data_IF_414382991830
#
_entry.id   IF_414382991830
#
_cell.length_a   1.000
_cell.length_b   1.000
_cell.length_c   1.000
_cell.angle_alpha   90.00
_cell.angle_beta   90.00
_cell.angle_gamma   90.00
#
_symmetry.space_group_name_H-M   'P 1'
#
loop_
_entity.id
_entity.type
_entity.pdbx_description
1 polymer ?
#
# COMPACT_ATOMS: atom_id res chain seq x y z
N UNK A 1 15.32 0.60 -7.36
CA UNK A 1 14.37 0.78 -8.51
C UNK A 1 12.79 0.83 -8.89
N UNK A 2 12.43 2.01 -9.26
CA UNK A 2 11.24 2.31 -8.80
C UNK A 2 10.03 1.58 -9.49
N UNK A 3 8.64 1.35 -8.68
CA UNK A 3 7.53 0.72 -9.31
C UNK A 3 6.41 1.24 -10.35
N UNK A 4 7.01 2.16 -10.63
CA UNK A 4 6.33 2.72 -12.09
C UNK A 4 4.49 2.87 -11.96
N UNK A 5 3.97 2.68 -10.43
CA UNK A 5 2.61 2.63 -10.31
C UNK A 5 1.83 4.37 -10.22
N UNK A 6 1.16 4.95 -10.76
CA UNK A 6 0.28 5.44 -10.36
C UNK A 6 -0.17 5.80 -9.47
N UNK A 7 0.01 6.64 -8.21
CA UNK A 7 -0.59 7.12 -7.20
C UNK A 7 -1.55 8.12 -6.94
N UNK A 8 -2.77 8.00 -5.90
CA UNK A 8 -3.33 9.25 -5.82
C UNK A 8 -3.59 9.42 -4.21
N UNK A 9 -3.18 10.65 -4.04
CA UNK A 9 -3.30 10.89 -2.90
C UNK A 9 -4.34 12.42 -2.05
N UNK A 10 -4.62 11.74 -1.12
CA UNK A 10 -6.17 12.81 -0.84
C UNK A 10 -5.35 13.95 -0.09
N UNK A 11 -5.85 14.85 0.60
CA UNK A 11 -5.33 15.99 1.08
C UNK A 11 -5.38 15.33 2.83
N UNK A 12 -6.20 14.63 3.31
CA UNK A 12 -5.86 13.59 4.22
C UNK A 12 -5.78 12.37 4.61
N UNK A 13 -5.04 11.74 4.79
CA UNK A 13 -4.76 10.52 5.03
C UNK A 13 -4.37 10.17 6.85
N UNK A 14 -5.41 8.76 6.51
CA UNK A 14 -5.65 8.38 8.27
C UNK A 14 -5.30 7.10 8.20
N UNK A 15 -4.93 6.28 9.04
CA UNK A 15 -4.31 5.10 9.63
C UNK A 15 -3.98 4.76 10.52
N UNK A 16 -4.49 3.42 11.64
CA UNK A 16 -4.07 2.88 12.32
C UNK A 16 -2.76 2.53 12.02
N UNK A 17 -1.36 2.65 13.08
CA UNK A 17 -0.40 2.35 13.14
C UNK A 17 0.39 0.92 13.86
N UNK A 18 0.93 0.53 13.81
CA UNK A 18 1.28 -0.81 14.28
C UNK A 18 2.42 -1.05 14.13
N UNK A 19 3.35 -1.55 14.90
CA UNK A 19 4.70 -2.10 14.49
C UNK A 19 4.86 -2.52 12.74
N UNK A 20 5.46 -2.03 12.02
CA UNK A 20 5.33 -2.57 10.74
C UNK A 20 3.71 -2.39 9.90
N UNK A 21 3.21 -2.13 10.71
CA UNK A 21 1.55 -2.21 9.83
C UNK A 21 0.76 -0.76 10.12
N UNK A 22 0.14 -0.62 8.91
CA UNK A 22 -0.81 0.14 8.51
C UNK A 22 -2.17 -0.13 8.08
N UNK A 23 -3.58 -0.72 9.50
CA UNK A 23 -4.67 -0.89 9.12
C UNK A 23 -5.71 0.30 8.79
N UNK A 24 -6.74 0.18 8.23
CA UNK A 24 -8.10 0.89 7.64
C UNK A 24 -7.25 2.63 6.76
N UNK A 25 -6.09 2.25 6.03
CA UNK A 25 -5.60 2.94 5.34
C UNK A 25 -7.05 4.04 4.12
N UNK A 26 -7.09 5.11 4.84
CA UNK A 26 -7.60 6.09 3.44
C UNK A 26 -6.93 6.96 3.28
N UNK A 27 -7.62 7.54 2.04
CA UNK A 27 -7.38 8.85 1.36
C UNK A 27 -6.18 8.25 0.26
N UNK A 28 -5.86 6.69 0.34
CA UNK A 28 -4.84 6.38 -0.59
C UNK A 28 -5.38 5.49 -1.59
N UNK A 29 -4.82 6.05 -3.21
CA UNK A 29 -5.50 4.87 -4.24
C UNK A 29 -4.60 4.71 -4.91
N UNK A 30 -4.19 3.64 -5.22
CA UNK A 30 -3.40 2.99 -6.86
C UNK A 30 -3.78 2.95 -8.07
N UNK A 31 -3.10 3.33 -8.88
CA UNK A 31 -4.14 3.14 -10.97
C UNK A 31 -3.61 1.85 -10.65
N UNK A 32 -4.67 0.66 -10.97
CA UNK A 32 -4.38 -0.01 -11.66
C UNK A 32 -5.22 -0.67 -12.68
N UNK A 33 -4.65 -0.99 -14.13
CA UNK A 33 -5.29 -1.42 -15.18
C UNK A 33 -5.81 0.13 -15.63
N UNK A 34 -6.99 0.27 -15.83
CA UNK A 34 -7.99 1.57 -16.00
C UNK A 34 -8.71 2.21 -14.88
N UNK A 35 -8.36 1.40 -13.59
CA UNK A 35 -9.33 1.73 -12.16
C UNK A 35 -8.59 2.25 -11.21
N UNK A 36 -9.12 3.27 -10.55
CA UNK A 36 -8.33 3.65 -9.13
C UNK A 36 -8.70 3.03 -7.99
N UNK A 37 -8.20 2.15 -7.51
CA UNK A 37 -8.22 1.23 -6.12
C UNK A 37 -7.65 1.64 -5.02
N UNK A 38 -8.89 1.61 -4.06
CA UNK A 38 -8.24 1.96 -2.80
C UNK A 38 -7.26 1.37 -1.85
N UNK A 39 -6.27 1.67 -1.48
CA UNK A 39 -5.60 1.11 -0.15
C UNK A 39 -5.92 1.08 0.97
N UNK A 40 -6.51 -0.18 1.51
CA UNK A 40 -6.99 -0.29 2.94
C UNK A 40 -5.50 -0.71 3.76
N UNK A 41 -4.89 -1.59 3.68
CA UNK A 41 -3.38 -2.03 4.39
C UNK A 41 -2.48 -2.13 3.87
N UNK A 42 -1.25 -1.94 4.52
CA UNK A 42 -0.04 -1.62 4.32
C UNK A 42 0.71 -2.53 5.59
N UNK A 43 1.79 -3.47 5.00
CA UNK A 43 2.51 -4.39 6.14
C UNK A 43 3.67 -4.77 5.18
N UNK A 44 4.37 -5.28 6.74
CA UNK A 44 6.07 -6.20 6.39
C UNK A 44 5.59 -7.20 7.27
N UNK A 45 5.40 -8.37 6.87
CA UNK A 45 4.78 -9.36 7.13
C UNK A 45 6.16 -10.34 8.31
N UNK A 46 7.53 -10.01 7.23
CA UNK A 46 8.35 -10.54 7.68
C UNK A 46 9.68 -9.59 7.09
N UNK A 47 10.49 -9.06 7.89
CA UNK A 47 11.08 -7.87 7.87
C UNK A 47 12.67 -8.23 7.17
N UNK A 48 13.04 -9.96 7.21
CA UNK A 48 14.20 -10.23 6.90
C UNK A 48 14.20 -10.31 5.28
N UNK A 49 12.54 -10.33 4.69
CA UNK A 49 12.01 -10.64 3.32
C UNK A 49 12.68 -9.11 2.49
N UNK A 50 12.87 -8.06 2.76
CA UNK A 50 12.31 -6.72 2.13
C UNK A 50 11.42 -6.76 1.41
N UNK A 51 10.30 -7.13 1.54
CA UNK A 51 9.70 -6.83 1.24
C UNK A 51 8.28 -6.43 1.67
N UNK A 52 7.16 -4.97 1.14
CA UNK A 52 6.30 -4.25 1.40
C UNK A 52 5.04 -4.73 0.88
N UNK A 53 3.82 -5.30 1.77
CA UNK A 53 2.46 -5.71 1.19
C UNK A 53 1.73 -4.51 1.54
N UNK A 54 0.64 -4.56 0.11
CA UNK A 54 -0.02 -3.68 -0.05
C UNK A 54 -1.72 -3.87 -0.43
N UNK A 55 -2.56 -4.28 0.58
CA UNK A 55 -4.07 -4.52 0.95
C UNK A 55 -4.50 -3.78 0.04
N UNK A 56 -5.59 -3.83 -0.87
CA UNK A 56 -6.90 -2.91 -1.30
C UNK A 56 -8.21 -3.81 -0.13
N UNK A 57 -8.91 -2.39 -0.80
CA UNK A 57 -10.64 -3.10 -0.15
C UNK A 57 -11.22 -4.02 -1.16
N UNK A 58 -10.40 -4.37 -1.77
CA UNK A 58 -10.98 -5.77 -2.83
C UNK A 58 -10.49 -6.79 -2.39
N UNK A 59 -9.70 -6.70 -1.35
CA UNK A 59 -9.02 -7.71 -0.30
C UNK A 59 -7.53 -8.71 -1.49
N UNK A 60 -7.62 -7.97 -2.79
CA UNK A 60 -6.40 -8.03 -3.58
C UNK A 60 -5.52 -7.45 -3.08
N UNK A 61 -3.95 -7.86 -2.86
CA UNK A 61 -2.59 -7.28 -2.65
C UNK A 61 -1.89 -7.50 -3.25
N UNK A 62 -0.50 -6.91 -3.10
CA UNK A 62 0.44 -7.23 -3.96
C UNK A 62 1.97 -6.66 -3.22
N UNK A 63 3.25 -7.63 -3.25
CA UNK A 63 4.09 -7.10 -2.42
C UNK A 63 5.37 -6.52 -3.27
N UNK A 64 5.43 -5.66 -2.91
CA UNK A 64 6.95 -4.53 -3.55
C UNK A 64 8.41 -4.37 -2.84
N UNK A 65 9.50 -4.65 -3.35
CA UNK A 65 10.81 -4.16 -2.58
C UNK A 65 10.61 -3.37 -2.16
N UNK A 66 10.96 -3.33 -0.66
CA UNK A 66 11.04 -1.89 0.18
C UNK A 66 12.09 -1.07 -0.01
N UNK A 67 13.11 -1.26 -0.73
CA UNK A 67 14.21 -0.87 -1.45
C UNK A 67 13.41 -0.08 -3.08
N UNK A 68 12.29 0.01 -3.12
CA UNK A 68 11.39 1.14 -4.36
C UNK A 68 10.43 2.23 -3.98
N UNK A 69 10.75 2.40 -2.50
CA UNK A 69 10.16 3.93 -2.22
C UNK A 69 11.13 4.42 -1.11
#
# INVERSE_FOLDING_TARGET
>A
KKIGKMVQYGTEITAYVEQNKMKKLTGVKSKELLLWITISEISIDDPSSGKIYFKSVTGIGKSFPTSAF
#
